data_IF_271372737372
#
_entry.id   IF_271372737372
#
_cell.length_a   1.000
_cell.length_b   1.000
_cell.length_c   1.000
_cell.angle_alpha   90.00
_cell.angle_beta   90.00
_cell.angle_gamma   90.00
#
_symmetry.space_group_name_H-M   'P 1'
#
loop_
_entity.id
_entity.type
_entity.pdbx_description
1 polymer ?
#
# COMPACT_ATOMS: atom_id res chain seq x y z
N UNK A 1 -0.36 10.99 -9.32
CA UNK A 1 -1.08 9.98 -9.26
C UNK A 1 -2.77 10.25 -9.75
N UNK A 2 -3.69 9.35 -9.83
CA UNK A 2 -4.51 9.21 -10.85
C UNK A 2 -5.79 10.08 -9.92
N UNK A 3 -6.25 11.50 -10.19
CA UNK A 3 -6.85 12.05 -9.34
C UNK A 3 -8.57 11.26 -10.00
N UNK A 4 -9.60 11.00 -9.17
CA UNK A 4 -10.97 11.38 -9.50
C UNK A 4 -12.08 12.07 -8.01
N UNK A 5 -13.22 11.49 -8.63
CA UNK A 5 -14.40 11.96 -7.49
C UNK A 5 -15.05 11.39 -7.05
N UNK A 6 -15.45 11.30 -5.61
CA UNK A 6 -16.38 10.73 -5.27
C UNK A 6 -17.64 10.83 -4.67
N UNK A 7 -18.82 10.40 -5.66
CA UNK A 7 -20.50 10.34 -5.76
C UNK A 7 -20.42 11.61 -7.57
N UNK A 8 -21.58 11.72 -7.13
CA UNK A 8 -22.14 12.64 -8.74
C UNK A 8 -21.37 13.65 -8.95
N UNK A 9 -21.12 14.67 -7.80
CA UNK A 9 -20.84 15.94 -7.94
C UNK A 9 -19.19 15.89 -7.73
N UNK A 10 -18.26 16.81 -9.01
CA UNK A 10 -17.08 17.18 -8.89
C UNK A 10 -16.58 18.05 -8.03
N UNK A 11 -16.60 18.04 -6.54
CA UNK A 11 -16.35 19.00 -5.48
C UNK A 11 -15.03 18.31 -4.77
N UNK A 12 -14.43 19.26 -4.30
CA UNK A 12 -12.97 19.37 -3.91
C UNK A 12 -12.92 18.71 -2.74
N UNK A 13 -14.06 18.48 -2.03
CA UNK A 13 -14.48 17.64 -0.52
C UNK A 13 -14.19 16.18 -0.65
N UNK A 14 -14.84 16.14 -2.49
CA UNK A 14 -14.64 14.58 -3.06
C UNK A 14 -13.69 14.11 -3.61
N UNK A 15 -12.56 14.71 -3.48
CA UNK A 15 -11.32 14.26 -4.22
C UNK A 15 -11.00 13.16 -3.92
N UNK A 16 -10.79 12.03 -4.80
CA UNK A 16 -9.76 10.89 -4.48
C UNK A 16 -8.87 10.59 -5.32
N UNK A 17 -7.44 9.15 -5.06
CA UNK A 17 -7.04 8.97 -6.00
C UNK A 17 -7.10 7.29 -5.72
N UNK A 18 -6.31 7.01 -6.98
CA UNK A 18 -6.27 6.06 -7.25
C UNK A 18 -5.23 5.29 -6.27
N UNK A 19 -4.80 4.47 -5.50
CA UNK A 19 -3.70 4.00 -4.95
C UNK A 19 -2.87 3.81 -6.20
N UNK A 20 -1.17 4.57 -5.28
CA UNK A 20 -0.12 4.74 -6.23
C UNK A 20 0.40 3.04 -5.45
N UNK A 21 0.28 2.51 -4.64
CA UNK A 21 0.94 1.36 -4.06
C UNK A 21 0.05 0.53 -2.90
N UNK A 22 0.38 -0.83 -2.53
CA UNK A 22 -1.11 -1.52 -1.43
C UNK A 22 -0.85 -1.44 0.00
N UNK A 23 0.48 -0.63 0.40
CA UNK A 23 1.14 -0.99 1.72
C UNK A 23 -0.12 0.32 2.47
N UNK A 24 -0.19 1.17 1.90
CA UNK A 24 -1.26 2.11 2.62
C UNK A 24 -2.08 1.75 3.70
N UNK A 25 -2.82 0.56 2.89
CA UNK A 25 -4.26 -0.20 3.27
C UNK A 25 -4.20 -0.87 4.83
N UNK A 26 -2.80 -1.79 4.49
CA UNK A 26 -2.13 -2.45 5.96
C UNK A 26 -2.05 -1.27 7.13
N UNK A 27 -1.18 -0.29 7.03
CA UNK A 27 -1.04 0.96 7.96
C UNK A 27 -2.13 1.37 8.58
N UNK A 28 -3.13 2.12 7.85
CA UNK A 28 -4.28 2.36 8.24
C UNK A 28 -4.94 1.51 9.47
N UNK A 29 -5.15 0.17 9.11
CA UNK A 29 -5.82 -1.25 9.61
C UNK A 29 -4.79 -1.53 10.78
N UNK A 30 -3.70 -1.48 10.87
CA UNK A 30 -3.27 -1.75 12.05
C UNK A 30 -3.65 -2.26 13.01
N UNK A 31 -3.91 -1.06 13.75
CA UNK A 31 -5.21 -1.32 14.99
C UNK A 31 -6.25 -1.87 15.11
N UNK A 32 -6.84 -2.14 13.58
CA UNK A 32 -7.86 -3.16 13.61
C UNK A 32 -7.33 -4.64 13.75
N UNK A 33 -6.47 -5.24 13.05
CA UNK A 33 -5.45 -6.51 12.76
C UNK A 33 -4.81 -6.54 13.78
N UNK A 34 -3.98 -5.86 15.10
CA UNK A 34 -3.97 -5.93 16.18
C UNK A 34 -4.84 -6.85 17.04
N UNK A 35 -5.59 -5.76 16.90
CA UNK A 35 -6.98 -6.05 17.86
C UNK A 35 -7.54 -7.35 17.79
N UNK A 36 -8.09 -7.61 16.60
CA UNK A 36 -8.71 -8.64 15.99
C UNK A 36 -8.07 -9.74 15.59
N UNK A 37 -6.66 -9.90 15.31
CA UNK A 37 -6.34 -11.23 14.76
C UNK A 37 -5.47 -11.36 16.23
N UNK A 38 -5.20 -10.66 17.32
CA UNK A 38 -4.45 -10.62 19.08
C UNK A 38 -3.09 -10.83 18.26
N UNK A 39 -2.53 -10.07 17.58
CA UNK A 39 -1.15 -10.22 17.38
C UNK A 39 -0.15 -9.04 18.29
N UNK A 40 0.59 -10.20 17.99
CA UNK A 40 2.01 -9.62 18.51
C UNK A 40 3.16 -9.40 18.03
N UNK A 41 3.63 -8.39 18.46
CA UNK A 41 5.22 -7.93 17.59
C UNK A 41 6.04 -9.19 17.67
N UNK A 42 6.85 -9.97 16.81
CA UNK A 42 6.90 -9.37 15.26
C UNK A 42 5.80 -10.08 14.65
N UNK A 43 5.18 -9.20 13.39
CA UNK A 43 4.38 -9.97 12.80
C UNK A 43 4.44 -9.17 11.03
N UNK A 44 3.87 -10.42 10.73
CA UNK A 44 3.88 -9.78 8.60
C UNK A 44 2.25 -9.59 8.18
N UNK A 45 2.01 -8.60 7.39
CA UNK A 45 0.44 -8.28 6.77
C UNK A 45 0.83 -8.37 5.11
N UNK A 46 0.66 -8.94 4.68
CA UNK A 46 0.97 -8.79 3.24
C UNK A 46 -0.63 -8.89 1.98
N UNK A 47 -0.30 -8.30 1.07
CA UNK A 47 -1.35 -7.77 0.18
C UNK A 47 -0.90 -7.95 -1.13
N UNK A 48 -2.21 -8.72 -1.47
CA UNK A 48 -1.94 -8.48 -3.36
C UNK A 48 -3.18 -7.37 -3.89
N UNK A 49 -2.29 -7.05 -4.85
CA UNK A 49 -3.70 -6.13 -5.55
C UNK A 49 -2.87 -4.74 -6.47
N UNK A 50 -3.84 -4.72 -7.30
CA UNK A 50 -3.66 -3.15 -8.09
C UNK A 50 -3.45 -2.31 -7.82
N UNK A 51 -1.88 -1.58 -7.96
CA UNK A 51 -1.57 -0.37 -7.94
C UNK A 51 -1.55 0.56 -9.39
N UNK A 52 -1.77 2.04 -9.26
CA UNK A 52 -1.56 2.82 -10.38
C UNK A 52 -0.69 4.21 -10.22
N UNK A 53 0.07 4.27 -11.31
CA UNK A 53 0.62 5.41 -10.95
C UNK A 53 0.63 6.12 -12.64
N UNK A 54 0.49 7.12 -12.28
CA UNK A 54 0.23 8.26 -13.60
C UNK A 54 1.54 8.59 -14.40
N UNK A 55 2.06 7.40 -15.02
CA UNK A 55 3.46 7.83 -15.74
C UNK A 55 3.22 8.40 -16.74
N UNK A 56 4.34 9.12 -16.92
CA UNK A 56 4.23 10.18 -18.50
C UNK A 56 4.67 9.76 -19.43
N UNK A 57 5.98 8.87 -19.67
CA UNK A 57 6.30 8.07 -20.58
C UNK A 57 5.99 6.59 -20.92
N UNK A 58 4.97 6.08 -20.79
CA UNK A 58 5.01 4.56 -20.56
C UNK A 58 6.04 4.02 -21.46
N UNK A 59 6.64 2.57 -21.61
CA UNK A 59 7.67 1.64 -22.18
C UNK A 59 7.98 0.92 -21.98
N UNK A 60 8.61 -0.06 -22.66
CA UNK A 60 9.20 -1.11 -22.07
C UNK A 60 8.82 -2.28 -21.69
N UNK A 61 7.34 -2.38 -22.68
CA UNK A 61 6.24 -3.69 -22.45
C UNK A 61 5.85 -3.42 -20.79
N UNK A 62 5.84 -4.50 -20.23
CA UNK A 62 5.69 -4.66 -18.85
C UNK A 62 6.45 -3.52 -17.63
N UNK A 63 7.29 -2.81 -17.84
CA UNK A 63 8.26 -2.41 -17.00
C UNK A 63 8.15 -0.83 -16.63
N UNK A 64 7.27 0.14 -17.59
CA UNK A 64 6.69 0.74 -17.10
C UNK A 64 5.05 1.00 -17.65
N UNK A 65 4.36 0.43 -16.82
CA UNK A 65 2.54 0.63 -16.83
C UNK A 65 2.26 1.35 -16.28
N UNK A 66 0.85 1.80 -16.03
CA UNK A 66 0.07 2.91 -15.46
C UNK A 66 -0.57 2.36 -14.34
N UNK A 67 -1.19 0.45 -14.63
CA UNK A 67 -1.46 -0.59 -14.12
C UNK A 67 -0.96 -1.57 -13.69
N UNK A 68 -0.91 -2.13 -12.99
CA UNK A 68 -0.08 -3.42 -12.69
C UNK A 68 -0.40 -3.85 -10.88
N UNK A 69 -0.12 -5.00 -10.80
CA UNK A 69 -0.17 -5.99 -10.01
C UNK A 69 0.93 -5.98 -8.91
N UNK A 70 1.00 -5.19 -7.74
CA UNK A 70 1.79 -6.01 -6.25
C UNK A 70 1.80 -6.75 -5.41
N UNK A 71 3.07 -7.21 -4.94
CA UNK A 71 2.08 -8.44 -3.31
C UNK A 71 3.54 -7.49 -2.98
N UNK A 72 2.87 -6.79 -1.96
CA UNK A 72 3.73 -6.22 -1.10
C UNK A 72 3.69 -7.11 0.63
N UNK A 73 4.63 -7.19 1.63
CA UNK A 73 4.81 -7.40 2.65
C UNK A 73 5.01 -6.15 3.44
N UNK A 74 4.29 -5.94 4.48
CA UNK A 74 4.44 -5.27 5.47
C UNK A 74 5.43 -6.30 7.37
N UNK A 75 6.37 -6.02 7.09
CA UNK A 75 6.88 -6.65 8.47
C UNK A 75 6.96 -5.86 10.02
N UNK A 76 5.91 -5.96 10.86
CA UNK A 76 6.17 -5.12 11.81
C UNK A 76 6.69 -5.73 13.26
N UNK A 77 8.15 -5.05 13.65
CA UNK A 77 8.62 -6.22 14.65
C UNK A 77 9.31 -4.61 15.59
N UNK A 78 9.70 -4.25 16.80
CA UNK A 78 10.18 -3.99 17.65
C UNK A 78 11.83 -3.62 17.21
N UNK A 79 12.02 -2.35 17.44
CA UNK A 79 13.07 -1.82 16.24
C UNK A 79 14.43 -2.12 16.96
N UNK A 80 14.76 -2.48 18.13
CA UNK A 80 15.90 -3.11 18.46
C UNK A 80 16.56 -4.75 17.86
N UNK A 81 15.02 -4.77 17.24
CA UNK A 81 15.01 -6.60 16.37
C UNK A 81 15.67 -6.11 15.12
N UNK A 82 15.70 -4.86 14.32
CA UNK A 82 15.49 -4.88 13.57
C UNK A 82 17.27 -5.27 12.82
N UNK A 83 18.25 -4.61 13.59
CA UNK A 83 19.17 -4.92 13.21
C UNK A 83 19.87 -6.90 13.49
N UNK A 84 19.43 -7.70 14.28
CA UNK A 84 19.47 -9.28 14.45
C UNK A 84 18.90 -9.52 13.51
N UNK A 85 17.31 -8.56 12.79
CA UNK A 85 17.25 -10.04 12.05
C UNK A 85 17.24 -9.60 10.57
N UNK A 86 17.56 -8.23 10.10
CA UNK A 86 17.74 -7.63 8.66
C UNK A 86 19.69 -6.91 8.52
N UNK A 87 20.74 -7.80 9.57
CA UNK A 87 22.18 -7.55 8.93
C UNK A 87 21.97 -8.47 8.10
N UNK A 88 22.88 -8.46 6.80
CA UNK A 88 22.96 -9.42 5.99
C UNK A 88 24.61 -9.18 5.67
#
# INVERSE_FOLDING_TARGET
MFKTFQGVVEDSLNTIYLRPETAQGIFINFKNIVRTQRMKLPFGVAQIGKAFRNEITPGNFIFRTREFEQFEIEYFLEPELVKEKFDW
#
